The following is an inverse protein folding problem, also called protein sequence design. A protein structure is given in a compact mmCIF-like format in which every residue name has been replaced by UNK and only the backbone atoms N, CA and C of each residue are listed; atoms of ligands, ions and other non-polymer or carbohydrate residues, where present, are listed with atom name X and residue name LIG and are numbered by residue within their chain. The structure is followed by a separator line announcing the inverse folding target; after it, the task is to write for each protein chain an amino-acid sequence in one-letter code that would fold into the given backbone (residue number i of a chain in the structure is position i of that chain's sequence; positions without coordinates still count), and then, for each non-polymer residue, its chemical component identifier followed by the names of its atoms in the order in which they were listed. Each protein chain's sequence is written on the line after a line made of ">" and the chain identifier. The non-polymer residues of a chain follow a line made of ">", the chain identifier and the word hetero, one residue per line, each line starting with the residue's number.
data_IF_005792621824
#
_entry.id   IF_005792621824
#
_cell.length_a   1.000
_cell.length_b   1.000
_cell.length_c   1.000
_cell.angle_alpha   90.00
_cell.angle_beta   90.00
_cell.angle_gamma   90.00
#
_symmetry.space_group_name_H-M   'P 1'
#
loop_
_entity.id
_entity.type
_entity.pdbx_description
1 polymer ?
#
# COMPACT_ATOMS: atom_id res chain seq x y z
N UNK A 1 8.33 -1.50 -11.38
CA UNK A 1 6.85 -0.87 -11.53
C UNK A 1 5.88 -1.57 -9.75
N UNK A 2 6.27 -2.81 -9.27
CA UNK A 2 5.85 -3.22 -7.86
C UNK A 2 5.81 -1.59 -7.08
N UNK A 3 7.07 -1.24 -7.02
CA UNK A 3 7.08 -0.08 -6.09
C UNK A 3 6.72 1.16 -6.63
N UNK A 4 6.83 1.24 -8.00
CA UNK A 4 5.29 2.55 -8.03
C UNK A 4 4.40 2.70 -7.82
N UNK A 5 3.54 1.65 -7.84
CA UNK A 5 2.39 1.23 -6.81
C UNK A 5 2.29 1.81 -5.40
N UNK A 6 3.65 0.83 -4.95
CA UNK A 6 3.77 1.35 -3.89
C UNK A 6 3.71 2.49 -3.15
N UNK A 7 4.39 3.53 -4.28
CA UNK A 7 4.34 5.33 -3.85
C UNK A 7 3.15 5.55 -4.32
N UNK A 8 2.65 5.38 -5.36
CA UNK A 8 1.17 5.81 -5.32
C UNK A 8 0.16 5.42 -4.24
N UNK A 9 0.11 4.31 -3.73
CA UNK A 9 -1.04 4.60 -2.43
C UNK A 9 0.00 4.93 -1.55
N UNK A 10 0.60 5.24 -0.86
CA UNK A 10 0.97 5.96 0.26
C UNK A 10 0.98 7.70 0.09
N UNK A 11 1.70 7.65 -0.64
CA UNK A 11 1.30 9.18 -1.24
C UNK A 11 -0.16 9.72 -1.74
N UNK A 12 -1.06 8.81 -2.17
CA UNK A 12 -2.09 8.89 -1.84
C UNK A 12 -2.91 9.27 -0.92
N UNK A 13 -2.49 8.11 0.16
CA UNK A 13 -3.30 8.29 1.68
C UNK A 13 -2.46 9.41 2.39
N UNK A 14 -1.39 9.89 1.95
CA UNK A 14 -0.46 10.95 2.00
C UNK A 14 -1.57 12.45 1.58
N UNK A 15 -1.67 12.28 0.82
CA UNK A 15 -2.72 13.19 0.28
C UNK A 15 -3.73 13.28 0.83
N UNK A 16 -4.43 12.59 1.13
CA UNK A 16 -6.02 12.50 2.36
C UNK A 16 -5.97 13.13 3.14
N UNK A 17 -4.87 13.28 3.56
CA UNK A 17 -4.13 14.10 5.40
C UNK A 17 -4.59 15.56 5.07
N UNK A 18 -3.69 15.64 3.78
CA UNK A 18 -4.03 17.76 3.54
C UNK A 18 -4.97 17.68 2.65
N UNK A 19 -5.83 17.15 2.55
CA UNK A 19 -7.31 17.18 1.64
C UNK A 19 -7.75 18.51 1.88
N UNK A 20 -8.18 18.87 3.55
CA UNK A 20 -9.31 19.93 3.36
C UNK A 20 -7.92 21.04 3.23
N UNK A 21 -6.67 20.90 3.84
CA UNK A 21 -6.07 22.58 3.48
C UNK A 21 -5.58 22.40 2.06
N UNK A 22 -5.22 21.72 1.58
CA UNK A 22 -5.27 21.68 -0.08
C UNK A 22 -5.85 22.10 -0.73
N UNK A 23 -7.54 21.83 -0.54
CA UNK A 23 -8.97 22.70 -0.91
C UNK A 23 -9.05 24.33 -1.16
N UNK A 24 -8.04 24.40 0.52
CA UNK A 24 -8.43 26.36 0.29
C UNK A 24 -7.24 26.57 -0.63
N UNK A 25 -6.00 26.08 -0.80
CA UNK A 25 -5.44 26.88 -1.58
C UNK A 25 -5.60 26.71 -3.55
N UNK A 26 -6.28 25.41 -3.51
CA UNK A 26 -6.73 25.63 -5.00
C UNK A 26 -5.94 24.19 -5.51
N UNK A 27 -5.07 23.32 -4.63
CA UNK A 27 -4.68 22.66 -5.10
C UNK A 27 -4.88 21.31 -5.76
N UNK A 28 -4.46 20.63 -7.06
CA UNK A 28 -4.73 19.30 -7.19
C UNK A 28 -4.06 18.33 -6.87
N UNK A 29 -4.37 18.26 -5.79
CA UNK A 29 -3.37 16.49 -5.43
C UNK A 29 -4.17 15.02 -5.94
N UNK A 30 -3.71 14.17 -5.71
CA UNK A 30 -4.47 12.88 -6.24
C UNK A 30 -5.60 12.27 -5.53
N UNK A 31 -5.61 12.92 -3.91
CA UNK A 31 -7.04 12.80 -3.16
C UNK A 31 -8.00 13.18 -3.99
N UNK A 32 -7.54 14.70 -4.45
CA UNK A 32 -8.87 15.56 -5.03
C UNK A 32 -9.11 14.95 -5.92
N UNK A 33 -7.69 14.43 -6.92
CA UNK A 33 -8.09 14.27 -8.34
C UNK A 33 -8.81 12.87 -8.81
N UNK A 34 -9.04 11.95 -8.03
CA UNK A 34 -9.42 10.68 -7.77
C UNK A 34 -10.75 10.56 -6.94
N UNK A 35 -10.89 11.99 -6.27
CA UNK A 35 -12.46 12.21 -5.73
C UNK A 35 -12.87 11.18 -4.70
N UNK A 36 -13.86 10.56 -5.08
CA UNK A 36 -14.26 9.47 -4.63
C UNK A 36 -13.86 8.00 -4.57
N UNK A 37 -13.09 8.37 -5.49
CA UNK A 37 -12.22 6.64 -5.89
C UNK A 37 -11.18 6.37 -5.29
N UNK A 38 -10.55 7.90 -4.56
CA UNK A 38 -9.16 7.59 -3.52
C UNK A 38 -9.03 6.52 -3.30
N UNK A 39 -10.05 5.98 -2.04
CA UNK A 39 -10.10 4.86 -1.56
C UNK A 39 -9.43 3.56 -2.24
N UNK A 40 -10.60 3.39 -3.11
CA UNK A 40 -10.65 2.17 -4.18
C UNK A 40 -8.96 1.88 -5.05
N UNK A 41 -8.77 3.59 -5.75
CA UNK A 41 -7.33 3.78 -6.14
C UNK A 41 -6.44 3.11 -5.31
N UNK A 42 -6.35 3.47 -4.03
CA UNK A 42 -5.41 3.17 -2.73
C UNK A 42 -5.24 1.62 -3.17
N UNK A 43 -6.34 0.87 -2.69
CA UNK A 43 -6.48 -0.74 -2.69
C UNK A 43 -5.78 -1.35 -4.01
N UNK A 44 -6.27 -1.15 -5.35
CA UNK A 44 -6.10 -1.15 -6.80
C UNK A 44 -4.67 -1.63 -6.77
N UNK A 45 -3.81 0.01 -6.18
CA UNK A 45 -1.98 0.40 -6.24
C UNK A 45 -1.73 -0.63 -5.05
N UNK A 46 -2.47 -1.34 -4.20
CA UNK A 46 -1.59 -2.08 -3.19
C UNK A 46 -1.68 -3.69 -4.14
N UNK A 47 -3.17 -3.65 -4.74
CA UNK A 47 -3.17 -5.22 -4.93
C UNK A 47 -2.08 -5.09 -6.25
N UNK A 48 -1.51 -3.97 -6.90
CA UNK A 48 -1.35 -4.10 -8.57
C UNK A 48 0.07 -4.40 -8.20
N UNK A 49 0.28 -4.06 -6.35
CA UNK A 49 1.97 -4.09 -6.07
C UNK A 49 2.00 -5.54 -5.65
N UNK A 50 0.89 -6.58 -4.85
CA UNK A 50 1.21 -7.80 -4.42
C UNK A 50 1.55 -8.24 -5.99
N UNK A 51 -0.03 -8.15 -7.16
CA UNK A 51 0.37 -9.10 -8.34
C UNK A 51 1.85 -8.67 -8.86
N UNK A 52 2.17 -7.58 -9.20
CA UNK A 52 3.33 -7.51 -9.94
C UNK A 52 4.60 -8.22 -9.08
N UNK A 53 4.61 -8.53 -7.76
CA UNK A 53 5.85 -8.90 -6.98
C UNK A 53 5.32 -10.70 -7.33
N UNK A 54 4.02 -10.92 -6.68
CA UNK A 54 4.15 -12.20 -6.91
C UNK A 54 4.11 -12.75 -7.78
N UNK A 55 4.12 -12.36 -9.48
CA UNK A 55 3.92 -12.46 -10.85
C UNK A 55 5.86 -12.80 -11.19
N UNK A 56 6.43 -11.63 -10.75
CA UNK A 56 8.19 -11.26 -10.50
C UNK A 56 9.11 -12.54 -10.02
N UNK A 57 8.82 -12.83 -8.82
CA UNK A 57 9.41 -13.67 -8.00
C UNK A 57 8.89 -14.96 -8.04
N UNK A 58 7.67 -15.58 -8.71
CA UNK A 58 7.18 -17.16 -8.60
C UNK A 58 7.99 -17.68 -9.15
N UNK A 59 8.48 -17.54 -10.61
CA UNK A 59 9.59 -18.48 -11.08
C UNK A 59 11.16 -18.46 -9.96
N UNK A 60 11.10 -17.98 -9.27
CA UNK A 60 12.42 -18.25 -8.00
C UNK A 60 11.84 -19.22 -7.16
N UNK A 61 10.76 -19.74 -7.22
CA UNK A 61 10.22 -20.62 -6.44
C UNK A 61 10.87 -20.55 -4.65
N UNK A 62 10.51 -19.22 -4.26
CA UNK A 62 10.85 -18.66 -2.94
C UNK A 62 9.77 -19.76 -1.69
N UNK A 63 9.35 -20.43 -2.10
CA UNK A 63 8.57 -21.45 -1.13
C UNK A 63 7.10 -20.64 -0.24
N UNK A 64 7.32 -21.51 1.03
CA UNK A 64 6.34 -21.06 2.09
C UNK A 64 6.42 -19.71 2.68
N UNK A 65 7.75 -19.58 2.74
CA UNK A 65 7.51 -18.18 3.83
C UNK A 65 7.68 -16.71 2.99
N UNK A 66 7.32 -16.83 1.52
CA UNK A 66 7.35 -16.05 0.53
C UNK A 66 5.68 -15.80 0.46
N UNK A 67 4.93 -17.04 0.12
CA UNK A 67 3.84 -16.55 0.44
C UNK A 67 2.86 -16.00 1.46
N UNK A 68 3.08 -16.79 2.80
CA UNK A 68 3.05 -16.36 3.75
C UNK A 68 3.12 -14.82 4.17
N UNK A 69 4.29 -14.81 3.97
CA UNK A 69 4.55 -12.69 3.51
C UNK A 69 3.32 -12.13 2.71
N UNK A 70 3.00 -12.97 1.38
CA UNK A 70 2.07 -12.33 0.73
C UNK A 70 0.79 -12.16 1.15
N UNK A 71 0.53 -13.47 1.96
CA UNK A 71 -0.90 -13.10 2.52
C UNK A 71 -0.70 -12.29 3.71
N UNK A 72 0.21 -11.52 4.29
CA UNK A 72 0.26 -11.19 5.22
C UNK A 72 0.30 -9.37 5.15
N UNK A 73 0.96 -9.33 3.29
CA UNK A 73 0.39 -8.02 3.13
C UNK A 73 -0.57 -7.54 2.85
N UNK A 74 -1.30 -8.89 1.74
CA UNK A 74 -3.02 -8.50 1.73
C UNK A 74 -3.65 -8.29 3.30
N UNK A 75 -3.50 -8.84 4.27
CA UNK A 75 -3.87 -8.70 5.59
C UNK A 75 -3.55 -7.13 5.74
N UNK A 76 -2.57 -6.68 5.93
CA UNK A 76 -2.20 -5.21 5.88
C UNK A 76 -2.60 -4.34 5.35
N UNK A 77 -3.00 -4.13 3.76
CA UNK A 77 -3.54 -3.67 3.15
C UNK A 77 -5.04 -3.89 3.46
N UNK A 78 -5.96 -5.20 3.95
CA UNK A 78 -7.23 -4.62 4.08
C UNK A 78 -7.27 -4.41 5.30
N UNK A 79 -6.01 -4.25 6.55
CA UNK A 79 -6.45 -3.04 7.61
C UNK A 79 -5.73 -1.55 7.19
N UNK A 80 -5.10 -1.16 6.33
CA UNK A 80 -5.19 -0.09 5.49
C UNK A 80 -6.51 0.91 5.12
N UNK A 81 -7.24 -0.46 4.31
CA UNK A 81 -8.27 0.17 3.97
C UNK A 81 -9.46 0.22 5.44
N UNK A 82 -9.35 -0.25 6.25
CA UNK A 82 -10.42 -0.19 7.50
C UNK A 82 -10.01 1.29 7.91
N UNK A 83 -8.61 1.90 7.83
CA UNK A 83 -8.49 3.35 8.12
C UNK A 83 -8.77 4.00 7.55
N UNK A 84 -8.84 3.98 6.28
CA UNK A 84 -9.11 5.22 5.07
C UNK A 84 -10.42 5.34 4.81
N UNK A 85 -11.15 4.09 5.22
CA UNK A 85 -12.39 4.45 4.33
C UNK A 85 -13.38 5.51 5.11
N UNK A 86 -12.60 6.01 6.28
CA UNK A 86 -13.86 6.94 6.81
C UNK A 86 -13.29 8.38 6.45
N UNK A 87 -12.05 8.57 5.65
CA UNK A 87 -11.70 9.52 5.49
C UNK A 87 -10.91 10.49 6.15
N UNK A 88 -10.93 10.50 7.53
CA UNK A 88 -10.25 11.05 8.24
C UNK A 88 -8.82 11.67 8.16
N UNK A 89 -8.56 12.73 9.00
CA UNK A 89 -7.28 12.94 8.97
C UNK A 89 -5.95 11.62 9.83
N UNK A 90 -6.97 11.32 10.62
CA UNK A 90 -5.86 10.75 11.91
C UNK A 90 -5.86 9.21 11.11
N UNK A 91 -6.92 8.51 10.58
CA UNK A 91 -7.12 7.20 9.64
C UNK A 91 -6.26 7.30 8.62
N UNK A 92 -5.98 8.33 8.26
CA UNK A 92 -5.01 8.49 6.87
C UNK A 92 -3.58 8.82 7.54
N UNK A 93 -2.95 9.48 8.28
CA UNK A 93 -2.33 9.72 8.83
C UNK A 93 -1.60 8.49 9.38
N UNK A 94 -2.52 8.00 10.24
CA UNK A 94 -2.23 6.26 10.81
C UNK A 94 -1.65 5.20 9.62
N UNK A 95 -2.81 5.31 8.26
CA UNK A 95 -2.12 4.83 7.57
C UNK A 95 -0.84 4.65 7.07
N UNK A 96 -0.47 6.15 6.53
CA UNK A 96 0.94 6.39 6.18
C UNK A 96 1.68 6.15 6.75
N UNK A 97 1.59 6.74 7.86
CA UNK A 97 3.36 6.35 8.86
C UNK A 97 3.26 4.74 9.08
N UNK A 98 1.95 4.08 9.32
CA UNK A 98 2.00 2.43 9.38
C UNK A 98 2.64 1.95 7.98
N UNK A 99 2.54 2.40 7.03
CA UNK A 99 2.49 1.91 5.49
C UNK A 99 4.25 1.12 5.06
N UNK A 100 4.95 1.16 6.11
CA UNK A 100 6.68 1.11 5.78
C UNK A 100 6.62 -0.66 6.02
N UNK A 101 5.78 -0.81 7.38
CA UNK A 101 5.42 -2.34 7.22
C UNK A 101 5.11 -3.32 5.85
N UNK A 102 4.21 -2.79 5.12
CA UNK A 102 3.86 -3.29 4.43
C UNK A 102 5.52 -3.73 2.99
N UNK A 103 6.42 -2.67 2.69
CA UNK A 103 7.69 -3.27 2.70
C UNK A 103 8.15 -3.80 3.52
N UNK A 104 8.44 -3.35 4.74
CA UNK A 104 9.11 -4.89 5.75
C UNK A 104 8.88 -6.16 5.71
N UNK A 105 7.63 -6.45 5.61
CA UNK A 105 6.66 -7.64 5.25
C UNK A 105 7.37 -8.24 3.75
N UNK A 106 7.18 -7.56 3.25
CA UNK A 106 7.75 -8.33 1.55
C UNK A 106 9.26 -8.72 2.04
N UNK A 107 9.71 -7.68 2.20
CA UNK A 107 11.55 -7.73 2.30
C UNK A 107 11.43 -9.22 3.43
N UNK A 108 11.10 -9.25 4.41
CA UNK A 108 11.39 -9.96 5.28
C UNK A 108 10.81 -11.30 4.86
N UNK A 109 9.68 -11.38 4.37
CA UNK A 109 9.77 -12.86 3.51
C UNK A 109 10.41 -13.32 2.65
N UNK A 110 11.04 -12.54 1.65
CA UNK A 110 11.91 -12.84 0.68
C UNK A 110 13.18 -12.81 1.79
N UNK A 111 13.78 -12.34 2.45
CA UNK A 111 14.97 -12.90 3.12
C UNK A 111 14.67 -14.18 3.57
N UNK A 112 13.77 -14.40 4.30
CA UNK A 112 13.71 -15.53 5.21
C UNK A 112 13.29 -16.94 4.02
N UNK A 113 12.89 -16.97 3.26
CA UNK A 113 13.11 -17.31 1.69
C UNK A 113 14.52 -17.80 1.37
N UNK A 114 14.95 -16.63 1.40
CA UNK A 114 16.44 -17.22 0.94
C UNK A 114 17.21 -17.76 1.91
N UNK A 115 17.10 -17.36 3.55
CA UNK A 115 17.58 -17.98 4.21
C UNK A 115 17.34 -19.16 5.22
N UNK A 116 15.93 -20.06 4.32
CA UNK A 116 15.87 -21.36 5.02
C UNK A 116 15.73 -21.71 3.82
N UNK A 117 16.66 -21.82 2.37
CA UNK A 117 17.16 -22.63 1.46
C UNK A 117 18.55 -23.38 1.39
#
# INVERSE_FOLDING_TARGET
>A
LGNLFWVLAYDTEYAMVDRDDDLKIGMKTSAITLGRFDVAAIVAFYLLLVLIWGVALAPLALGVPFWLAMGLVLAQVAWHFTLIRHRTREGCFTAFTSNHWIGFTLFAGIALSYALR
#
